data_IF_917569501218
#
_entry.id   IF_917569501218
#
_cell.length_a   1.000
_cell.length_b   1.000
_cell.length_c   1.000
_cell.angle_alpha   90.00
_cell.angle_beta   90.00
_cell.angle_gamma   90.00
#
_symmetry.space_group_name_H-M   'P 1'
#
loop_
_entity.id
_entity.type
_entity.pdbx_description
1 polymer ?
#
# COMPACT_ATOMS: atom_id res chain seq x y z
N UNK A 1 -3.81 -39.79 -42.08
CA UNK A 1 -2.99 -39.41 -41.42
C UNK A 1 -3.71 -37.42 -40.93
N UNK A 2 -3.68 -37.98 -39.43
CA UNK A 2 -4.26 -37.17 -38.29
C UNK A 2 -3.30 -35.98 -38.54
N UNK A 3 -3.80 -34.14 -38.84
CA UNK A 3 -3.01 -33.72 -39.21
C UNK A 3 -2.17 -33.22 -37.93
N UNK A 4 -0.71 -32.82 -37.81
CA UNK A 4 -0.64 -32.82 -36.58
C UNK A 4 -0.56 -31.31 -35.35
N UNK A 5 -1.10 -30.56 -36.64
CA UNK A 5 -2.29 -28.85 -36.16
C UNK A 5 -2.92 -29.12 -35.36
N UNK A 6 -3.94 -30.30 -35.82
CA UNK A 6 -5.12 -30.92 -34.84
C UNK A 6 -4.46 -31.05 -33.20
N UNK A 7 -3.59 -31.87 -32.79
CA UNK A 7 -3.30 -31.93 -31.63
C UNK A 7 -2.88 -31.09 -31.05
N UNK A 8 -1.84 -30.13 -31.54
CA UNK A 8 -1.09 -29.04 -31.05
C UNK A 8 -2.75 -27.87 -29.97
N UNK A 9 -3.33 -28.27 -31.31
CA UNK A 9 -4.87 -27.49 -30.85
C UNK A 9 -5.77 -27.85 -29.62
N UNK A 10 -5.72 -29.35 -29.41
CA UNK A 10 -6.36 -30.05 -28.27
C UNK A 10 -5.36 -29.75 -27.42
N UNK A 11 -3.55 -30.49 -27.32
CA UNK A 11 -3.12 -30.04 -26.27
C UNK A 11 -3.12 -28.47 -25.66
N UNK A 12 -3.13 -27.56 -26.29
CA UNK A 12 -3.57 -26.16 -25.80
C UNK A 12 -4.45 -25.89 -25.36
N UNK A 13 -5.82 -26.16 -25.65
CA UNK A 13 -7.30 -26.42 -24.78
C UNK A 13 -7.38 -26.95 -23.90
N UNK A 14 -6.24 -28.56 -23.67
CA UNK A 14 -6.31 -29.59 -22.48
C UNK A 14 -5.96 -28.55 -21.12
N UNK A 15 -4.46 -27.75 -21.41
CA UNK A 15 -3.67 -26.50 -20.59
C UNK A 15 -4.29 -25.77 -20.12
N UNK A 16 -5.24 -25.27 -21.03
CA UNK A 16 -6.14 -23.91 -20.30
C UNK A 16 -7.22 -24.41 -19.37
N UNK A 17 -7.65 -25.31 -20.01
CA UNK A 17 -8.47 -26.14 -18.63
C UNK A 17 -8.27 -26.64 -17.73
N UNK A 18 -6.73 -27.16 -17.46
CA UNK A 18 -6.42 -27.46 -16.60
C UNK A 18 -5.70 -26.73 -15.66
N UNK A 19 -5.41 -25.43 -16.24
CA UNK A 19 -4.98 -24.46 -15.78
C UNK A 19 -5.99 -23.56 -14.59
N UNK A 20 -7.23 -23.85 -15.47
CA UNK A 20 -8.76 -23.12 -15.09
C UNK A 20 -9.08 -24.17 -13.28
N UNK A 21 -8.85 -25.38 -13.84
CA UNK A 21 -9.21 -26.20 -12.83
C UNK A 21 -8.30 -26.30 -11.50
N UNK A 22 -7.01 -26.22 -11.64
CA UNK A 22 -6.03 -25.89 -10.74
C UNK A 22 -6.16 -25.00 -10.08
N UNK A 23 -6.53 -23.37 -11.01
CA UNK A 23 -6.58 -22.24 -9.98
C UNK A 23 -8.37 -22.24 -9.32
N UNK A 24 -9.30 -23.04 -9.50
CA UNK A 24 -10.67 -23.26 -8.73
C UNK A 24 -10.12 -23.94 -7.70
N UNK A 25 -9.26 -25.02 -7.91
CA UNK A 25 -9.61 -26.22 -6.57
C UNK A 25 -8.21 -25.32 -5.49
N UNK A 26 -7.19 -24.94 -5.92
CA UNK A 26 -6.67 -24.07 -4.37
C UNK A 26 -7.12 -22.93 -4.12
N UNK A 27 -8.53 -22.74 -4.26
CA UNK A 27 -9.20 -21.32 -3.91
C UNK A 27 -10.47 -22.04 -3.33
N UNK A 28 -11.06 -23.08 -3.88
CA UNK A 28 -11.78 -24.01 -2.85
C UNK A 28 -11.01 -24.60 -1.31
N UNK A 29 -9.50 -24.80 -1.72
CA UNK A 29 -9.40 -25.88 -0.47
C UNK A 29 -8.96 -24.43 0.60
N UNK A 30 -8.68 -23.24 0.07
CA UNK A 30 -8.15 -22.16 0.69
C UNK A 30 -9.46 -21.87 1.67
N UNK A 31 -10.52 -21.90 0.85
CA UNK A 31 -11.72 -21.56 2.27
C UNK A 31 -12.21 -23.21 2.94
N UNK A 32 -11.86 -23.93 2.15
CA UNK A 32 -12.36 -24.93 3.40
C UNK A 32 -11.06 -24.94 4.84
N UNK A 33 -9.96 -24.42 4.52
CA UNK A 33 -9.05 -24.32 5.46
C UNK A 33 -9.29 -23.14 6.37
N UNK A 34 -10.47 -22.23 6.23
CA UNK A 34 -11.08 -21.03 6.77
C UNK A 34 -12.34 -21.99 7.69
N UNK A 35 -12.76 -22.65 7.24
CA UNK A 35 -13.84 -23.60 7.63
C UNK A 35 -14.06 -24.31 8.69
N UNK A 36 -12.86 -25.29 8.75
CA UNK A 36 -12.56 -26.10 9.36
C UNK A 36 -12.30 -25.79 10.76
N UNK A 37 -11.99 -24.60 11.34
CA UNK A 37 -11.64 -24.27 12.69
C UNK A 37 -12.98 -24.53 13.39
N UNK A 38 -13.98 -24.70 13.04
CA UNK A 38 -15.58 -25.18 14.00
C UNK A 38 -16.23 -26.33 13.17
N UNK A 39 -16.07 -27.49 13.98
CA UNK A 39 -16.76 -28.79 14.00
C UNK A 39 -16.45 -29.96 13.65
N UNK A 40 -15.42 -30.76 14.87
CA UNK A 40 -15.63 -31.85 14.83
C UNK A 40 -16.94 -32.36 14.47
N UNK A 41 -17.33 -33.73 13.90
CA UNK A 41 -18.43 -34.76 13.97
C UNK A 41 -18.79 -35.36 12.76
N UNK A 42 -18.37 -36.27 12.38
CA UNK A 42 -19.00 -37.60 12.26
C UNK A 42 -19.01 -37.54 10.37
N UNK A 43 -17.85 -38.16 9.81
CA UNK A 43 -18.44 -39.03 8.43
C UNK A 43 -17.05 -39.92 8.30
N UNK A 44 -17.39 -40.96 8.91
CA UNK A 44 -16.88 -42.60 8.29
C UNK A 44 -17.63 -42.83 7.12
N UNK A 45 -16.59 -43.96 5.96
CA UNK A 45 -16.97 -44.17 5.29
C UNK A 45 -17.15 -43.68 3.47
N UNK A 46 -16.17 -44.03 3.04
CA UNK A 46 -16.42 -43.87 1.84
C UNK A 46 -14.62 -43.58 1.48
N UNK A 47 -13.39 -44.16 1.49
CA UNK A 47 -12.28 -44.05 1.34
C UNK A 47 -11.50 -45.15 1.18
N UNK A 48 -11.35 -45.81 -0.28
CA UNK A 48 -10.69 -47.04 -0.89
C UNK A 48 -10.65 -47.33 -1.81
N UNK A 49 -10.92 -46.31 -3.36
CA UNK A 49 -10.50 -47.05 -4.12
C UNK A 49 -10.47 -45.99 -5.68
N UNK A 50 -9.90 -44.80 -5.02
CA UNK A 50 -9.54 -43.60 -6.07
C UNK A 50 -8.17 -43.21 -5.48
N UNK A 51 -7.49 -43.26 -4.72
CA UNK A 51 -6.32 -42.50 -3.83
C UNK A 51 -4.96 -43.03 -4.46
N UNK A 52 -4.93 -44.32 -4.92
CA UNK A 52 -3.73 -44.77 -5.55
C UNK A 52 -2.95 -44.15 -6.81
N UNK A 53 -4.08 -43.20 -7.80
CA UNK A 53 -3.04 -43.04 -9.15
C UNK A 53 -3.32 -41.25 -8.74
N UNK A 54 -3.67 -40.72 -8.00
CA UNK A 54 -3.21 -39.05 -7.72
C UNK A 54 -2.53 -38.85 -7.17
N UNK A 55 -1.95 -39.42 -6.00
CA UNK A 55 -1.18 -39.11 -5.12
C UNK A 55 0.31 -38.97 -5.53
N UNK A 56 0.56 -39.38 -6.51
CA UNK A 56 2.08 -39.84 -7.45
C UNK A 56 2.59 -38.01 -8.17
N UNK A 57 1.50 -37.71 -8.74
CA UNK A 57 1.35 -36.45 -9.52
C UNK A 57 1.24 -34.90 -9.06
N UNK A 58 0.49 -35.27 -7.96
CA UNK A 58 0.53 -33.67 -7.12
C UNK A 58 1.38 -32.92 -6.16
N UNK A 59 2.43 -33.66 -5.53
CA UNK A 59 3.13 -33.29 -4.68
C UNK A 59 4.45 -32.71 -5.58
N UNK A 60 4.53 -33.57 -6.74
CA UNK A 60 5.91 -32.52 -7.24
C UNK A 60 5.89 -31.37 -8.38
N UNK A 61 4.57 -30.56 -8.00
CA UNK A 61 3.89 -29.60 -8.56
C UNK A 61 3.41 -28.30 -7.64
N UNK A 62 3.48 -28.65 -6.66
CA UNK A 62 3.52 -27.27 -5.56
C UNK A 62 4.91 -27.19 -4.98
N UNK A 63 5.72 -28.13 -4.93
CA UNK A 63 6.79 -27.34 -4.84
C UNK A 63 7.93 -27.03 -5.04
N UNK A 64 7.63 -26.56 -6.91
CA UNK A 64 8.33 -25.38 -7.76
C UNK A 64 7.69 -24.47 -7.83
N UNK A 65 6.35 -23.93 -7.51
CA UNK A 65 5.76 -22.70 -7.31
C UNK A 65 7.10 -21.79 -6.50
N UNK A 66 8.11 -20.97 -6.22
CA UNK A 66 8.88 -20.59 -5.81
C UNK A 66 7.52 -19.55 -4.82
N UNK A 67 7.36 -19.54 -3.57
CA UNK A 67 7.11 -18.74 -2.78
C UNK A 67 6.73 -17.22 -2.86
N UNK A 68 5.62 -16.91 -3.84
CA UNK A 68 5.53 -15.55 -4.31
C UNK A 68 4.81 -15.01 -2.62
N UNK A 69 6.33 -14.17 -2.63
CA UNK A 69 5.90 -12.94 -0.96
C UNK A 69 4.35 -12.68 -1.39
N UNK A 70 3.33 -12.63 -0.55
CA UNK A 70 2.26 -11.77 -0.34
C UNK A 70 3.07 -10.22 -0.70
N UNK A 71 1.97 -9.39 -0.89
CA UNK A 71 2.36 -8.09 -1.19
C UNK A 71 2.88 -7.47 0.05
N UNK A 72 2.23 -8.06 1.50
CA UNK A 72 2.63 -7.46 3.07
C UNK A 72 3.88 -7.91 3.26
N UNK A 73 4.36 -9.33 2.74
CA UNK A 73 5.85 -9.73 3.20
C UNK A 73 6.16 -9.07 1.93
N UNK A 74 6.56 -8.44 0.45
CA UNK A 74 7.39 -7.79 0.55
C UNK A 74 7.75 -6.61 0.75
N UNK A 75 6.73 -5.56 1.60
CA UNK A 75 6.67 -4.30 2.21
C UNK A 75 7.59 -4.73 3.03
N UNK A 76 6.87 -5.89 4.19
CA UNK A 76 8.03 -6.21 5.17
C UNK A 76 9.90 -6.10 5.26
N UNK A 77 10.08 -7.31 4.27
CA UNK A 77 11.13 -7.26 3.27
C UNK A 77 11.75 -6.36 2.83
N UNK A 78 11.55 -5.45 2.33
CA UNK A 78 11.53 -3.94 1.67
C UNK A 78 11.90 -2.62 2.72
N UNK A 79 11.16 -2.74 4.13
CA UNK A 79 11.33 -2.17 5.75
C UNK A 79 12.89 -2.92 6.07
N UNK A 80 12.99 -3.82 5.96
CA UNK A 80 14.32 -4.60 6.53
C UNK A 80 15.25 -4.12 5.83
N UNK A 81 15.23 -4.64 4.45
CA UNK A 81 16.23 -3.71 3.41
C UNK A 81 16.66 -2.45 3.89
N UNK A 82 15.94 -1.31 3.86
CA UNK A 82 16.09 0.00 4.56
C UNK A 82 16.73 0.14 5.30
N UNK A 83 16.04 -0.95 6.52
CA UNK A 83 17.33 -0.76 8.07
C UNK A 83 18.50 -1.41 7.95
N UNK A 84 18.94 -2.29 6.88
CA UNK A 84 20.01 -2.55 6.72
C UNK A 84 20.89 -1.78 5.43
N UNK A 85 20.57 -0.64 5.16
CA UNK A 85 21.22 0.32 3.56
C UNK A 85 20.85 -0.38 2.55
N UNK A 86 20.32 -1.39 2.61
CA UNK A 86 20.04 -2.23 1.18
C UNK A 86 19.03 -1.57 0.55
N UNK A 87 19.34 -0.04 -0.09
CA UNK A 87 18.07 0.30 -1.01
C UNK A 87 17.69 0.12 -2.19
N UNK A 88 18.59 -0.64 -2.39
CA UNK A 88 18.26 -1.50 -4.10
C UNK A 88 17.22 -2.50 -3.94
N UNK A 89 17.46 -3.16 -2.57
CA UNK A 89 16.80 -4.71 -2.68
C UNK A 89 15.31 -4.01 -2.13
N UNK A 90 15.78 -2.86 -1.41
CA UNK A 90 14.00 -1.92 -1.21
C UNK A 90 13.23 -1.66 -2.24
N UNK A 91 13.73 -0.95 -3.20
CA UNK A 91 13.36 -0.54 -4.53
C UNK A 91 12.69 -1.54 -4.94
N UNK A 92 13.63 -2.89 -4.95
CA UNK A 92 12.76 -3.77 -5.95
C UNK A 92 12.13 -4.74 -5.61
N UNK A 93 11.75 -4.13 -4.62
CA UNK A 93 10.22 -4.97 -3.32
C UNK A 93 9.21 -4.21 -3.76
N UNK A 94 9.29 -2.87 -3.67
CA UNK A 94 8.28 -1.83 -3.55
C UNK A 94 8.29 -1.44 -5.01
N UNK A 95 8.72 -0.94 -5.82
CA UNK A 95 8.58 -0.32 -6.89
C UNK A 95 7.20 -1.14 -7.73
N UNK A 96 7.21 -2.76 -7.77
CA UNK A 96 6.56 -3.65 -8.45
C UNK A 96 5.05 -3.62 -8.23
N UNK A 97 4.75 -3.08 -6.45
CA UNK A 97 3.70 -3.20 -5.59
C UNK A 97 2.87 -1.46 -5.33
N UNK A 98 3.98 -0.54 -5.78
CA UNK A 98 3.72 0.41 -5.97
C UNK A 98 2.98 0.96 -7.54
N UNK A 99 3.82 0.28 -8.86
CA UNK A 99 2.81 0.33 -9.85
C UNK A 99 1.71 -0.41 -10.06
N UNK A 100 1.33 -1.34 -9.06
CA UNK A 100 0.36 -1.83 -9.03
C UNK A 100 -0.65 -1.33 -7.97
N UNK A 101 -0.16 -0.09 -7.85
CA UNK A 101 -1.41 0.74 -6.90
C UNK A 101 -1.34 0.71 -5.32
N UNK A 102 -0.43 -0.25 -4.91
CA UNK A 102 0.01 -0.61 -3.25
C UNK A 102 0.17 1.16 -2.78
N UNK A 103 -0.31 1.80 -2.04
CA UNK A 103 -0.09 2.97 -1.43
C UNK A 103 0.24 2.97 -0.69
N UNK A 104 1.24 2.18 0.08
CA UNK A 104 2.19 2.27 1.48
C UNK A 104 3.47 1.97 0.65
N UNK A 105 3.43 0.98 -0.46
CA UNK A 105 4.03 1.17 -0.95
C UNK A 105 5.04 2.53 -2.32
N UNK A 106 3.93 3.01 -2.38
CA UNK A 106 4.25 4.19 -3.12
C UNK A 106 4.51 5.38 -1.90
N UNK A 107 3.97 4.92 -0.86
CA UNK A 107 4.42 6.33 0.69
C UNK A 107 5.90 6.09 0.99
N UNK A 108 6.25 4.79 0.70
CA UNK A 108 7.69 4.11 1.22
C UNK A 108 8.47 4.53 0.21
N UNK A 109 8.28 4.44 -1.31
CA UNK A 109 9.06 5.15 -2.67
C UNK A 109 9.56 6.51 -2.54
N UNK A 110 8.13 7.47 -2.03
CA UNK A 110 8.55 8.93 -2.19
C UNK A 110 9.20 8.90 -0.33
N UNK A 111 9.21 8.48 0.19
CA UNK A 111 9.99 8.70 1.88
C UNK A 111 11.56 8.08 1.08
N UNK A 112 11.93 7.51 0.29
CA UNK A 112 13.09 6.72 -0.14
C UNK A 112 14.11 7.95 -0.78
N UNK A 113 13.13 8.80 -1.97
CA UNK A 113 13.57 9.31 -3.11
C UNK A 113 13.79 11.08 -1.86
N UNK A 114 13.00 11.15 -0.96
CA UNK A 114 12.93 12.29 -0.44
C UNK A 114 13.61 12.21 0.56
N UNK A 115 14.46 11.38 1.23
CA UNK A 115 15.40 10.87 2.58
C UNK A 115 17.33 10.82 1.37
N UNK A 116 16.80 10.82 0.35
CA UNK A 116 18.36 10.18 -0.33
C UNK A 116 18.55 8.74 0.41
N UNK A 117 17.90 7.93 0.36
CA UNK A 117 17.80 6.79 0.26
C UNK A 117 18.30 5.97 -0.60
N UNK A 118 19.84 5.77 -1.29
CA UNK A 118 19.80 5.47 -2.23
C UNK A 118 20.33 6.43 -3.61
N UNK A 119 19.11 7.26 -3.81
CA UNK A 119 19.00 8.49 -4.73
C UNK A 119 18.40 10.24 -4.11
N UNK A 120 18.70 11.08 -4.05
CA UNK A 120 17.61 11.95 -3.29
C UNK A 120 17.24 12.37 -4.54
N UNK A 121 16.17 12.48 -4.80
CA UNK A 121 15.22 12.90 -5.87
C UNK A 121 13.95 13.70 -5.68
N UNK A 122 13.38 14.87 -5.19
CA UNK A 122 12.26 15.52 -4.73
C UNK A 122 11.41 15.45 -5.41
N UNK A 123 11.48 15.12 -7.09
CA UNK A 123 10.72 15.44 -7.89
C UNK A 123 10.14 14.07 -8.15
N UNK A 124 11.17 13.20 -8.43
CA UNK A 124 10.19 11.43 -7.77
C UNK A 124 9.69 11.60 -6.77
N UNK A 125 10.00 12.24 -5.39
CA UNK A 125 9.38 11.81 -4.34
C UNK A 125 8.29 12.80 -4.27
N UNK A 126 7.85 13.52 -4.58
CA UNK A 126 6.36 14.43 -5.17
C UNK A 126 5.71 13.91 -6.38
N UNK A 127 5.92 12.58 -6.82
CA UNK A 127 5.24 12.31 -8.03
C UNK A 127 4.67 10.73 -6.95
N UNK A 128 5.47 10.06 -6.47
CA UNK A 128 5.31 8.95 -5.10
C UNK A 128 3.77 9.31 -4.79
N UNK A 129 4.40 10.62 -4.03
CA UNK A 129 3.49 10.93 -2.52
C UNK A 129 2.15 11.22 -3.15
N UNK A 130 2.55 12.05 -4.58
CA UNK A 130 0.95 11.99 -5.24
C UNK A 130 -0.27 10.72 -5.36
N UNK A 131 0.73 10.09 -6.15
CA UNK A 131 -0.18 8.60 -6.06
C UNK A 131 -0.46 8.17 -4.98
N UNK A 132 0.29 7.87 -3.42
CA UNK A 132 -0.03 7.44 -2.29
C UNK A 132 -0.90 8.26 -1.89
N UNK A 133 -1.21 10.01 -1.69
CA UNK A 133 -1.95 10.56 -1.39
C UNK A 133 -3.87 10.68 -2.49
N UNK A 134 -3.10 10.40 -3.63
CA UNK A 134 -4.73 9.96 -4.62
C UNK A 134 -5.47 8.93 -3.95
N UNK A 135 -4.60 7.91 -3.91
CA UNK A 135 -5.16 6.10 -3.33
C UNK A 135 -5.71 6.45 -1.67
N UNK A 136 -5.70 7.75 -1.00
CA UNK A 136 -6.24 7.77 -0.35
C UNK A 136 -4.50 7.49 1.02
N UNK A 137 -3.60 7.12 1.34
CA UNK A 137 -2.71 7.37 2.02
C UNK A 137 -2.57 8.94 2.62
N UNK A 138 -3.05 8.92 4.42
CA UNK A 138 -3.34 9.85 4.76
C UNK A 138 -1.79 11.01 4.95
N UNK A 139 -0.73 10.21 5.59
CA UNK A 139 0.67 10.78 5.45
C UNK A 139 1.30 11.34 4.21
N UNK A 140 0.93 10.61 3.00
CA UNK A 140 1.61 10.80 1.77
C UNK A 140 0.54 12.28 1.51
N UNK A 141 -0.85 12.55 1.88
CA UNK A 141 -1.31 13.92 1.60
C UNK A 141 -0.57 15.07 2.80
N UNK A 142 -0.26 14.52 3.97
CA UNK A 142 -0.18 15.64 4.53
C UNK A 142 1.86 16.29 3.65
N UNK A 143 2.43 14.92 3.29
CA UNK A 143 4.15 15.10 2.91
C UNK A 143 4.09 15.99 1.30
N UNK A 144 2.83 15.76 0.66
CA UNK A 144 3.11 16.37 -0.46
C UNK A 144 2.28 17.69 -0.45
N UNK A 145 1.43 18.01 0.95
CA UNK A 145 1.17 19.28 1.00
C UNK A 145 2.44 19.91 1.48
N UNK A 146 3.49 19.26 2.48
CA UNK A 146 4.76 20.25 3.06
C UNK A 146 5.48 20.40 1.58
N UNK A 147 5.44 19.44 0.68
CA UNK A 147 6.12 19.81 -0.56
C UNK A 147 5.75 20.48 -0.84
N UNK A 148 4.46 21.24 -1.73
CA UNK A 148 3.81 22.27 -1.90
C UNK A 148 4.26 23.67 -1.22
N UNK A 149 4.08 23.21 0.26
CA UNK A 149 4.07 24.43 0.54
C UNK A 149 5.49 25.31 0.97
N UNK A 150 6.27 24.31 0.72
CA UNK A 150 8.05 24.56 0.86
C UNK A 150 9.01 24.80 -1.08
N UNK A 151 8.07 24.30 -1.96
CA UNK A 151 8.43 24.44 -3.21
C UNK A 151 9.24 23.09 -3.37
N UNK A 152 9.17 22.38 -2.58
CA UNK A 152 10.24 20.77 -2.61
C UNK A 152 9.89 19.75 -3.71
N UNK A 153 10.57 19.46 -5.09
CA UNK A 153 10.04 19.07 -5.86
C UNK A 153 8.86 19.11 -6.91
N UNK A 154 8.36 20.21 -6.41
CA UNK A 154 7.40 20.87 -6.94
C UNK A 154 7.24 22.32 -7.11
N UNK A 155 6.97 23.40 -7.83
CA UNK A 155 6.52 24.64 -7.60
C UNK A 155 5.50 24.76 -6.49
N UNK A 156 6.07 26.14 -5.31
CA UNK A 156 5.58 26.17 -4.42
C UNK A 156 4.10 26.47 -4.53
N UNK A 157 3.12 26.13 -3.60
CA UNK A 157 2.03 26.35 -3.73
C UNK A 157 1.14 26.04 -3.08
N UNK A 158 0.80 27.23 -2.19
CA UNK A 158 -0.05 27.60 -0.47
C UNK A 158 -1.13 26.69 -1.00
N UNK A 159 -2.08 27.25 -1.75
CA UNK A 159 -3.09 26.80 -1.98
C UNK A 159 -3.28 25.06 -2.20
N UNK A 160 -2.71 24.47 -3.08
CA UNK A 160 -2.42 22.98 -3.58
C UNK A 160 -2.04 22.75 -2.28
N UNK A 161 -1.24 22.78 -1.15
CA UNK A 161 -0.59 22.83 -0.24
C UNK A 161 -2.04 22.83 1.07
N UNK A 162 -2.64 23.62 1.09
CA UNK A 162 -4.04 23.40 1.73
C UNK A 162 -4.83 22.51 1.54
N UNK A 163 -4.90 22.36 0.75
CA UNK A 163 -5.74 21.49 -0.76
C UNK A 163 -5.49 20.11 0.30
N UNK A 164 -4.43 19.21 0.28
CA UNK A 164 -3.65 18.27 0.53
C UNK A 164 -3.88 18.26 2.09
N UNK A 165 -3.42 19.09 3.00
CA UNK A 165 -3.29 18.94 4.59
C UNK A 165 -4.70 18.83 5.15
N UNK A 166 -5.70 19.89 4.60
CA UNK A 166 -7.15 19.47 4.46
C UNK A 166 -7.59 18.17 4.14
N UNK A 167 -7.07 17.48 3.39
CA UNK A 167 -7.37 15.78 3.44
C UNK A 167 -6.78 15.08 3.52
N UNK A 168 -5.36 15.12 4.90
CA UNK A 168 -5.31 14.67 6.20
C UNK A 168 -5.98 14.70 6.98
N UNK A 169 -6.15 16.25 6.89
CA UNK A 169 -6.62 16.93 8.65
C UNK A 169 -8.11 16.89 8.69
N UNK A 170 -9.08 16.21 7.98
CA UNK A 170 -10.24 15.98 7.76
C UNK A 170 -10.35 14.27 8.46
N UNK A 171 -9.54 13.34 7.49
CA UNK A 171 -8.96 11.94 8.47
C UNK A 171 -8.29 12.23 9.83
N UNK A 172 -8.28 13.04 10.61
CA UNK A 172 -7.68 13.17 11.84
C UNK A 172 -6.13 13.20 12.24
N UNK A 173 -5.41 13.22 11.03
CA UNK A 173 -4.34 13.48 11.09
C UNK A 173 -3.29 14.76 11.93
N UNK A 174 -3.07 14.72 12.96
CA UNK A 174 -2.23 15.53 13.47
C UNK A 174 -1.46 16.61 13.34
N UNK A 175 -0.61 16.42 12.48
CA UNK A 175 0.44 17.02 12.18
C UNK A 175 0.24 17.73 11.24
N UNK A 176 -1.16 17.28 9.66
CA UNK A 176 -1.80 18.07 9.21
C UNK A 176 -2.83 19.09 9.29
N UNK A 177 -3.27 19.15 10.57
CA UNK A 177 -4.50 19.26 11.40
C UNK A 177 -3.36 20.86 11.81
N UNK A 178 -2.30 20.70 12.40
CA UNK A 178 -1.17 21.29 13.10
C UNK A 178 -1.19 22.40 11.65
N UNK A 179 -0.37 21.78 10.99
CA UNK A 179 -0.49 23.04 9.63
C UNK A 179 -1.18 23.44 8.69
N UNK A 180 -2.43 23.01 8.69
CA UNK A 180 -3.50 23.77 8.35
C UNK A 180 -3.85 24.68 9.13
N UNK A 181 -3.50 24.71 10.20
CA UNK A 181 -3.73 25.91 11.74
C UNK A 181 -3.11 27.00 11.72
N UNK A 182 -1.95 26.42 11.17
CA UNK A 182 -0.75 27.58 10.80
C UNK A 182 -1.26 28.79 9.62
N UNK A 183 -1.60 27.53 8.45
CA UNK A 183 -1.94 28.50 7.28
C UNK A 183 -3.23 29.29 7.14
N UNK A 184 -3.98 28.88 8.24
CA UNK A 184 -5.30 30.16 8.28
C UNK A 184 -5.06 30.87 9.16
N UNK A 185 -4.43 30.60 9.91
CA UNK A 185 -3.38 31.60 10.85
C UNK A 185 -2.18 32.77 9.92
N UNK A 186 -1.61 32.69 9.15
CA UNK A 186 -0.96 33.39 8.59
C UNK A 186 -1.62 33.71 7.08
N UNK A 187 -2.84 32.94 6.95
CA UNK A 187 -3.07 33.63 5.64
C UNK A 187 -2.65 33.01 4.22
N UNK A 188 -1.94 32.08 4.75
CA UNK A 188 -1.06 31.03 3.37
C UNK A 188 -2.06 30.39 2.57
N UNK A 189 -2.08 30.72 1.39
CA UNK A 189 -3.00 29.74 0.58
C UNK A 189 -4.41 29.67 0.46
N UNK A 190 -4.86 30.87 1.58
CA UNK A 190 -6.06 30.67 2.50
C UNK A 190 -6.45 32.26 2.73
N UNK A 191 -7.79 32.51 2.82
CA UNK A 191 -7.98 34.24 3.69
C UNK A 191 -7.56 33.77 5.12
N UNK A 192 -6.50 34.94 5.41
CA UNK A 192 -6.27 34.31 7.25
C UNK A 192 -7.88 34.62 8.19
N UNK A 193 -7.62 33.86 8.74
CA UNK A 193 -9.08 33.22 9.86
C UNK A 193 -8.20 32.77 11.37
N UNK A 194 -8.30 33.52 12.16
CA UNK A 194 -7.72 32.86 13.26
C UNK A 194 -8.63 32.49 14.02
N UNK A 195 -10.20 32.62 14.35
CA UNK A 195 -11.06 31.40 14.70
C UNK A 195 -11.02 29.98 13.97
N UNK A 196 -10.75 29.71 13.14
CA UNK A 196 -10.96 28.76 12.38
C UNK A 196 -9.22 28.02 12.36
N UNK A 197 -8.43 28.15 12.74
CA UNK A 197 -6.88 28.83 12.97
C UNK A 197 -6.85 27.53 14.51
N UNK A 198 -7.40 28.31 15.44
CA UNK A 198 -8.02 27.79 16.71
C UNK A 198 -8.43 26.79 16.59
N UNK A 199 -9.55 26.13 15.71
CA UNK A 199 -10.51 25.33 15.99
C UNK A 199 -9.23 24.24 15.40
N UNK A 200 -8.45 24.29 14.43
CA UNK A 200 -7.26 23.33 13.69
C UNK A 200 -6.04 23.05 14.56
N UNK A 201 -5.94 24.00 15.38
CA UNK A 201 -5.10 23.54 16.07
C UNK A 201 -4.89 23.10 17.41
N UNK A 202 -6.58 23.69 17.98
CA UNK A 202 -7.37 22.40 18.87
C UNK A 202 -7.27 20.95 18.87
N UNK A 203 -7.99 20.36 17.57
CA UNK A 203 -8.18 18.90 17.12
C UNK A 203 -6.61 18.73 16.71
N UNK A 204 -5.80 19.53 16.38
CA UNK A 204 -4.64 19.03 16.57
C UNK A 204 -3.95 18.64 18.38
N UNK A 205 -4.33 19.36 18.61
CA UNK A 205 -3.95 18.91 19.97
C UNK A 205 -4.49 17.96 20.71
N UNK A 206 -5.93 17.78 20.83
CA UNK A 206 -6.51 16.66 21.17
C UNK A 206 -6.27 15.68 20.31
N UNK A 207 -5.70 15.13 19.18
CA UNK A 207 -5.27 14.14 17.88
C UNK A 207 -3.78 13.77 18.81
N UNK A 208 -3.04 14.43 19.51
CA UNK A 208 -2.28 13.98 20.46
C UNK A 208 -0.63 15.24 19.99
N UNK A 209 -0.69 16.10 19.02
CA UNK A 209 -0.15 17.13 18.52
C UNK A 209 0.82 17.94 19.70
N UNK A 210 1.66 17.85 20.44
CA UNK A 210 2.07 19.23 21.29
C UNK A 210 2.51 20.18 20.93
N UNK A 211 2.66 20.20 19.39
CA UNK A 211 2.88 21.99 18.91
C UNK A 211 1.24 22.38 18.91
N UNK A 212 0.19 21.48 17.99
CA UNK A 212 -0.91 22.09 18.09
C UNK A 212 -1.57 22.74 19.59
N UNK A 213 -1.19 21.78 20.85
CA UNK A 213 -1.70 22.25 22.03
C UNK A 213 -0.53 23.37 22.03
N UNK A 214 0.16 23.83 22.09
CA UNK A 214 1.14 25.06 22.21
C UNK A 214 0.73 26.46 21.98
N UNK A 215 0.11 26.27 20.93
CA UNK A 215 0.06 27.16 19.52
C UNK A 215 -1.60 27.34 19.92
N UNK A 216 -2.47 26.65 20.12
CA UNK A 216 -3.62 26.51 20.60
C UNK A 216 -4.00 27.31 21.82
N UNK A 217 -3.28 27.12 22.61
CA UNK A 217 -2.92 28.29 23.83
C UNK A 217 -2.24 29.58 23.67
N UNK A 218 -1.79 29.66 23.09
CA UNK A 218 -0.74 31.16 22.35
C UNK A 218 -2.18 31.92 21.58
N UNK A 219 -3.14 31.34 20.67
CA UNK A 219 -4.07 31.83 20.07
C UNK A 219 -5.15 32.54 20.94
N UNK A 220 -5.35 33.30 21.48
CA UNK A 220 -6.09 34.10 21.93
C UNK A 220 -7.27 34.80 21.76
#
# INVERSE_FOLDING_TARGET
>A
MIEASSIRHLHAKMTKYFQLYTFNYCEKNRILKMTSLNKETNMKLTKTLLTTAILGFSLASCHSTGLTNTPDQQLDQGFEAVKKGDYQTALKLWKPLADQGDARAQYNLGLMYRNGNGIQDDVEAAKWFRKAAENGDVKAQHNLGMMYAKGEGVEQDYVEAVKWYRKAADKGYAMAQFNLGLMYRDGEGVKQNRTVAKEWLGKACDNGDKKGCLYYKKLK
#
